data_IF_299640317098
#
_entry.id   IF_299640317098
#
_cell.length_a   1.000
_cell.length_b   1.000
_cell.length_c   1.000
_cell.angle_alpha   90.00
_cell.angle_beta   90.00
_cell.angle_gamma   90.00
#
_symmetry.space_group_name_H-M   'P 1'
#
loop_
_entity.id
_entity.type
_entity.pdbx_description
1 polymer ?
#
# COMPACT_ATOMS: atom_id res chain seq x y z
N UNK A 1 -28.45 19.47 -29.99
CA UNK A 1 -28.22 19.62 -29.27
C UNK A 1 -27.32 19.41 -29.07
N UNK A 2 -27.25 19.41 -28.53
CA UNK A 2 -27.16 20.29 -27.99
C UNK A 2 -26.75 19.84 -27.06
N UNK A 3 -26.67 19.44 -26.96
CA UNK A 3 -26.34 19.59 -25.81
C UNK A 3 -26.22 18.55 -24.91
N UNK A 4 -26.69 18.53 -25.13
CA UNK A 4 -25.92 17.38 -24.40
C UNK A 4 -24.82 16.80 -24.32
N UNK A 5 -24.54 16.97 -25.24
CA UNK A 5 -23.38 16.22 -25.08
C UNK A 5 -22.39 16.87 -24.50
N UNK A 6 -22.85 17.82 -24.30
CA UNK A 6 -22.27 18.43 -23.18
C UNK A 6 -21.98 17.91 -22.40
N UNK A 7 -22.81 17.55 -21.38
CA UNK A 7 -23.11 17.12 -20.34
C UNK A 7 -22.51 15.71 -19.44
N UNK A 8 -22.71 15.21 -20.77
CA UNK A 8 -22.01 14.31 -20.73
C UNK A 8 -20.56 14.02 -20.53
N UNK A 9 -20.09 14.59 -20.94
CA UNK A 9 -18.58 15.16 -20.68
C UNK A 9 -18.18 15.73 -19.30
N UNK A 10 -19.10 16.48 -19.07
CA UNK A 10 -19.09 16.55 -17.62
C UNK A 10 -18.94 15.79 -16.16
N UNK A 11 -19.71 14.62 -16.86
CA UNK A 11 -20.21 14.10 -15.86
C UNK A 11 -19.21 12.99 -15.58
N UNK A 12 -18.42 12.29 -17.05
CA UNK A 12 -17.15 11.89 -17.00
C UNK A 12 -16.13 12.88 -16.60
N UNK A 13 -16.23 13.74 -16.51
CA UNK A 13 -15.11 14.60 -16.06
C UNK A 13 -15.04 14.36 -14.67
N UNK A 14 -16.25 14.48 -14.26
CA UNK A 14 -16.76 14.43 -12.51
C UNK A 14 -15.69 12.96 -11.92
N UNK A 15 -16.22 11.78 -12.41
CA UNK A 15 -15.68 10.75 -12.31
C UNK A 15 -14.17 10.92 -12.33
N UNK A 16 -13.66 11.33 -13.54
CA UNK A 16 -12.14 11.26 -13.37
C UNK A 16 -11.91 12.24 -12.41
N UNK A 17 -12.13 13.14 -12.24
CA UNK A 17 -11.89 14.07 -10.84
C UNK A 17 -11.69 13.43 -9.65
N UNK A 18 -12.73 12.36 -9.63
CA UNK A 18 -12.59 12.02 -8.31
C UNK A 18 -11.14 10.78 -8.42
N UNK A 19 -11.25 10.10 -9.75
CA UNK A 19 -9.80 9.28 -9.42
C UNK A 19 -9.02 10.24 -9.73
N UNK A 20 -8.93 11.36 -10.02
CA UNK A 20 -7.41 11.68 -9.72
C UNK A 20 -7.36 12.37 -8.35
N UNK A 21 -7.90 12.29 -7.86
CA UNK A 21 -8.01 12.64 -6.11
C UNK A 21 -7.61 11.70 -5.09
N UNK A 22 -8.39 10.70 -5.84
CA UNK A 22 -7.85 9.01 -5.59
C UNK A 22 -6.65 8.88 -5.64
N UNK A 23 -6.20 8.87 -6.70
CA UNK A 23 -4.89 8.73 -7.33
C UNK A 23 -3.37 9.53 -6.18
N UNK A 24 -4.59 10.11 -5.81
CA UNK A 24 -2.69 11.19 -4.89
C UNK A 24 -2.58 10.50 -4.20
N UNK A 25 -1.60 10.94 -3.53
CA UNK A 25 -0.74 9.76 -2.23
C UNK A 25 -2.02 9.13 -1.35
N UNK A 26 -1.94 8.30 -0.89
CA UNK A 26 -2.63 7.94 0.15
C UNK A 26 -1.46 8.12 1.32
N UNK A 27 -1.29 8.68 2.61
CA UNK A 27 -0.84 8.89 3.96
C UNK A 27 -0.58 7.37 4.45
N UNK A 28 0.75 7.12 4.62
CA UNK A 28 1.01 6.53 6.20
C UNK A 28 1.11 7.47 6.87
N UNK A 29 0.97 7.01 8.62
CA UNK A 29 0.44 7.45 9.95
C UNK A 29 1.51 6.38 10.71
N UNK A 30 1.70 6.92 11.58
CA UNK A 30 2.39 6.27 13.05
C UNK A 30 1.41 6.11 13.68
N UNK A 31 1.74 4.97 14.95
CA UNK A 31 0.76 5.02 15.85
C UNK A 31 0.20 6.26 16.47
N UNK A 32 0.76 7.41 16.54
CA UNK A 32 0.41 8.62 17.24
C UNK A 32 -0.44 9.57 15.77
N UNK A 33 -0.61 8.66 14.87
CA UNK A 33 -1.25 9.45 13.47
C UNK A 33 -0.54 10.73 13.47
N UNK A 34 0.53 10.82 12.94
CA UNK A 34 1.73 11.83 12.46
C UNK A 34 1.89 10.96 11.22
N UNK A 35 2.34 11.81 9.88
CA UNK A 35 2.50 11.59 8.52
C UNK A 35 3.52 10.88 8.95
N UNK A 36 3.96 10.01 8.20
CA UNK A 36 5.31 9.36 7.95
C UNK A 36 5.86 9.02 6.68
N UNK A 37 4.95 9.19 5.60
CA UNK A 37 5.34 8.71 4.24
C UNK A 37 3.88 8.71 3.58
N UNK A 38 4.19 8.26 2.58
CA UNK A 38 3.31 8.10 1.44
C UNK A 38 3.29 7.04 0.16
N UNK A 39 2.07 6.54 -0.38
CA UNK A 39 1.85 5.76 -1.64
C UNK A 39 1.15 6.16 -2.41
N UNK A 40 1.39 6.43 -3.48
CA UNK A 40 0.76 6.57 -5.08
C UNK A 40 0.21 5.88 -5.28
N UNK A 41 -1.09 6.23 -6.32
CA UNK A 41 -1.77 5.05 -7.17
C UNK A 41 -0.69 4.42 -8.12
N UNK A 42 0.50 4.93 -8.79
CA UNK A 42 1.50 4.14 -9.59
C UNK A 42 2.38 3.19 -8.04
N UNK A 43 1.99 3.05 -7.04
CA UNK A 43 3.26 2.84 -6.69
C UNK A 43 4.38 3.17 -6.26
N UNK A 44 4.70 4.38 -5.77
CA UNK A 44 5.46 4.93 -5.54
C UNK A 44 5.54 5.48 -3.87
N UNK A 45 6.33 4.71 -3.44
CA UNK A 45 6.71 5.01 -1.62
C UNK A 45 7.45 6.24 -1.95
N UNK A 46 6.93 7.13 -0.82
CA UNK A 46 8.10 8.23 -0.34
C UNK A 46 7.96 8.59 1.13
N UNK A 47 9.30 8.87 2.01
CA UNK A 47 9.40 9.25 3.15
C UNK A 47 8.38 10.59 3.44
N UNK A 48 8.82 10.57 4.47
CA UNK A 48 7.96 12.07 5.52
C UNK A 48 8.25 13.44 4.45
N UNK A 49 9.53 13.29 3.96
CA UNK A 49 10.42 14.55 3.47
C UNK A 49 9.82 14.37 2.06
N UNK A 50 9.14 13.13 1.35
CA UNK A 50 8.96 13.43 0.01
C UNK A 50 9.87 12.54 -0.66
N UNK A 51 10.55 12.28 -0.55
CA UNK A 51 11.54 11.68 -1.26
C UNK A 51 11.11 10.25 -1.43
N UNK A 52 11.12 10.20 -2.49
CA UNK A 52 11.20 7.89 -3.04
C UNK A 52 12.23 7.73 -2.65
N UNK A 53 11.17 6.20 -1.83
CA UNK A 53 12.26 5.12 -1.03
C UNK A 53 12.26 3.80 -1.71
N UNK A 54 11.24 3.78 -2.80
CA UNK A 54 11.09 2.43 -3.34
C UNK A 54 9.74 2.40 -4.04
N UNK A 55 9.64 1.19 -4.70
CA UNK A 55 8.70 1.20 -5.57
C UNK A 55 7.59 -0.10 -5.66
N UNK A 56 6.56 -0.17 -5.76
CA UNK A 56 5.66 -1.15 -5.92
C UNK A 56 5.36 -1.78 -7.40
N UNK A 57 5.63 -2.58 -7.85
CA UNK A 57 5.16 -2.40 -9.72
C UNK A 57 4.00 -3.05 -9.92
N UNK A 58 3.82 -2.79 -11.51
CA UNK A 58 2.45 -3.21 -11.28
C UNK A 58 2.54 -4.56 -11.75
N UNK A 59 3.80 -5.68 -12.23
CA UNK A 59 3.99 -6.86 -11.91
C UNK A 59 4.35 -7.00 -10.66
N UNK A 60 4.25 -6.69 -9.16
CA UNK A 60 4.29 -7.20 -8.29
C UNK A 60 5.60 -7.17 -7.73
N UNK A 61 6.90 -6.50 -8.15
CA UNK A 61 8.00 -6.78 -8.12
C UNK A 61 7.93 -5.72 -6.79
N UNK A 62 9.14 -5.30 -6.14
CA UNK A 62 9.55 -4.66 -4.81
C UNK A 62 10.91 -3.76 -5.57
N UNK A 63 10.82 -3.09 -5.29
CA UNK A 63 11.84 -2.04 -5.82
C UNK A 63 12.60 -1.00 -4.54
N UNK A 64 13.56 -0.73 -4.29
CA UNK A 64 13.99 0.16 -3.59
C UNK A 64 14.54 1.30 -4.12
N UNK A 65 15.36 2.35 -2.98
CA UNK A 65 15.59 3.71 -3.39
C UNK A 65 16.35 3.21 -4.60
N UNK A 66 17.26 2.98 -4.53
CA UNK A 66 18.47 2.16 -5.91
C UNK A 66 17.98 1.78 -6.93
N UNK A 67 16.62 1.22 -6.95
CA UNK A 67 16.14 0.55 -8.12
C UNK A 67 16.25 -1.11 -8.14
N UNK A 68 17.02 -1.23 -6.45
CA UNK A 68 17.25 -2.95 -6.60
C UNK A 68 15.94 -3.59 -6.43
N UNK A 69 15.38 -4.56 -7.19
CA UNK A 69 14.67 -5.48 -6.61
C UNK A 69 14.63 -6.00 -5.26
N UNK A 70 14.13 -5.66 -4.05
CA UNK A 70 14.28 -6.47 -2.79
C UNK A 70 13.07 -7.24 -2.47
N UNK A 71 12.57 -7.61 -3.32
CA UNK A 71 10.91 -8.94 -3.34
C UNK A 71 10.04 -8.62 -3.89
N UNK A 72 9.24 -9.81 -3.72
CA UNK A 72 7.84 -9.35 -4.78
C UNK A 72 6.36 -9.69 -4.42
N UNK A 73 5.63 -9.46 -4.67
CA UNK A 73 4.37 -9.74 -4.20
C UNK A 73 3.32 -10.70 -5.38
N UNK A 74 3.08 -11.49 -4.63
CA UNK A 74 1.70 -12.61 -6.01
C UNK A 74 0.78 -12.73 -5.14
N UNK A 75 -0.16 -12.39 -5.27
CA UNK A 75 -1.63 -12.92 -4.55
C UNK A 75 -2.15 -13.18 -3.12
N UNK A 76 -1.35 -11.84 -2.24
CA UNK A 76 -1.13 -11.75 -1.27
C UNK A 76 -0.19 -12.60 -0.74
N UNK A 77 0.98 -13.14 -1.31
CA UNK A 77 1.76 -14.02 -0.66
C UNK A 77 2.80 -12.87 -1.07
N UNK A 78 3.70 -13.08 0.04
CA UNK A 78 5.02 -11.82 -0.23
C UNK A 78 6.20 -12.88 -0.04
N UNK A 79 7.41 -12.44 -1.42
CA UNK A 79 8.76 -13.35 -1.16
C UNK A 79 9.97 -12.28 -1.47
N UNK A 80 10.99 -13.15 -1.10
CA UNK A 80 12.47 -12.32 -1.23
C UNK A 80 12.46 -12.65 -2.52
N UNK A 81 13.93 -12.39 -3.10
CA UNK A 81 14.68 -12.04 -4.06
C UNK A 81 14.74 -13.77 -4.56
N UNK A 82 14.83 -14.68 -3.90
CA UNK A 82 15.35 -16.36 -4.01
C UNK A 82 14.06 -16.72 -4.23
N UNK A 83 13.12 -16.31 -4.23
CA UNK A 83 11.90 -16.88 -4.73
C UNK A 83 11.27 -17.22 -3.41
N UNK A 84 11.91 -17.16 -2.33
CA UNK A 84 11.00 -17.99 -0.99
C UNK A 84 9.93 -16.82 -0.52
N UNK A 85 9.01 -17.46 -0.38
CA UNK A 85 7.91 -16.94 0.69
C UNK A 85 8.16 -16.53 2.21
N UNK A 86 7.98 -15.23 2.35
CA UNK A 86 8.38 -14.57 3.74
C UNK A 86 7.05 -14.60 4.22
N UNK A 87 6.41 -14.27 3.73
CA UNK A 87 4.87 -14.13 4.50
C UNK A 87 3.45 -13.97 3.41
N UNK A 88 2.35 -13.88 4.11
CA UNK A 88 1.11 -13.53 3.45
C UNK A 88 0.52 -13.02 4.11
N UNK A 89 -0.72 -12.90 3.78
CA UNK A 89 -2.23 -12.06 4.09
C UNK A 89 -3.32 -12.96 3.66
N UNK A 90 -3.57 -13.27 5.21
CA UNK A 90 -4.98 -13.34 5.11
C UNK A 90 -6.44 -13.05 4.22
N UNK A 91 -7.35 -13.38 3.99
CA UNK A 91 -8.24 -12.27 3.83
C UNK A 91 -9.01 -11.32 4.22
N UNK A 92 -9.10 -11.78 5.44
CA UNK A 92 -9.41 -10.89 7.08
C UNK A 92 -8.19 -10.00 7.41
N UNK A 93 -6.92 -10.00 6.84
CA UNK A 93 -5.89 -8.80 7.06
C UNK A 93 -5.04 -9.42 8.14
N UNK A 94 -5.32 -10.57 8.03
CA UNK A 94 -4.25 -11.21 9.15
C UNK A 94 -2.87 -11.08 8.37
N UNK A 95 -1.46 -10.78 8.91
CA UNK A 95 0.01 -10.79 8.11
C UNK A 95 0.66 -11.56 9.14
N UNK A 96 1.29 -13.06 8.43
CA UNK A 96 1.63 -13.95 8.83
C UNK A 96 2.97 -13.85 7.87
N UNK A 97 4.28 -14.43 8.86
CA UNK A 97 5.16 -14.65 7.97
C UNK A 97 5.23 -16.18 7.37
N UNK A 98 6.37 -16.60 6.80
CA UNK A 98 6.59 -17.59 5.96
C UNK A 98 6.26 -18.73 6.53
N UNK A 99 6.54 -18.98 8.39
CA UNK A 99 6.30 -19.92 8.71
C UNK A 99 4.72 -19.95 9.82
N UNK A 100 3.93 -19.27 9.27
CA UNK A 100 2.70 -18.78 9.46
C UNK A 100 2.07 -17.73 10.88
N UNK A 101 3.42 -17.28 10.98
CA UNK A 101 3.18 -17.02 12.71
C UNK A 101 2.36 -15.46 12.07
N UNK A 102 1.46 -15.14 12.88
CA UNK A 102 1.06 -13.94 12.86
C UNK A 102 2.00 -12.69 13.51
N UNK A 103 2.39 -11.79 12.21
CA UNK A 103 2.82 -10.51 12.76
C UNK A 103 2.16 -9.40 13.43
N UNK A 104 0.97 -9.42 12.70
CA UNK A 104 -0.06 -8.37 12.66
C UNK A 104 -1.54 -7.99 12.19
N UNK A 105 -2.03 -7.37 11.89
CA UNK A 105 -3.24 -7.06 11.50
C UNK A 105 -3.41 -5.76 10.52
N UNK A 106 -4.20 -6.28 9.14
CA UNK A 106 -4.76 -4.80 9.04
C UNK A 106 -5.96 -5.07 8.96
N UNK A 107 -6.95 -3.79 8.96
CA UNK A 107 -8.46 -3.53 9.33
C UNK A 107 -7.96 -2.77 7.75
N UNK A 108 -9.29 -4.20 7.03
CA UNK A 108 -9.61 -3.53 5.61
C UNK A 108 -10.09 -2.31 5.37
N UNK A 109 -11.09 -2.06 6.37
CA UNK A 109 -12.43 -0.91 6.34
C UNK A 109 -11.17 0.40 6.33
N UNK A 110 -10.56 0.66 7.13
CA UNK A 110 -9.99 1.98 7.81
C UNK A 110 -8.70 1.74 7.83
N UNK A 111 -7.66 1.04 7.00
CA UNK A 111 -6.17 0.96 7.23
C UNK A 111 -5.54 1.17 8.69
N UNK A 112 -6.41 0.44 9.71
CA UNK A 112 -5.63 0.36 10.88
C UNK A 112 -4.44 -0.89 10.87
N UNK A 113 -2.98 -0.51 11.40
CA UNK A 113 -2.08 -1.42 11.15
C UNK A 113 -1.85 -1.87 12.99
N UNK A 114 -2.12 -3.41 13.19
CA UNK A 114 -1.94 -3.12 14.82
C UNK A 114 -0.60 -4.56 14.61
N UNK A 115 0.51 -4.83 15.38
CA UNK A 115 1.17 -5.55 15.57
C UNK A 115 0.23 -7.12 16.40
N UNK A 116 0.71 -8.01 16.72
CA UNK A 116 0.56 -9.12 17.09
C UNK A 116 -0.47 -9.41 18.25
N UNK A 117 -0.31 -8.15 19.50
CA UNK A 117 -0.87 -8.53 20.42
C UNK A 117 -1.94 -7.60 20.20
N UNK A 118 -2.20 -7.18 19.09
CA UNK A 118 -3.38 -5.89 18.72
C UNK A 118 -3.15 -4.18 18.83
N UNK A 119 -1.40 -4.04 19.44
CA UNK A 119 -1.48 -2.74 19.57
C UNK A 119 -1.21 -2.10 18.43
N UNK A 120 -1.47 -0.48 17.98
CA UNK A 120 -1.78 -0.15 17.51
C UNK A 120 -0.24 0.76 16.87
N UNK A 121 -0.01 0.09 15.11
CA UNK A 121 1.35 0.47 14.59
C UNK A 121 1.25 1.59 13.89
N UNK A 122 0.22 1.97 13.53
CA UNK A 122 0.34 2.84 12.40
C UNK A 122 -1.17 2.61 11.75
N UNK A 123 -1.35 3.57 10.55
CA UNK A 123 -2.77 3.84 9.91
C UNK A 123 -2.03 4.30 8.50
N UNK A 124 -2.68 3.23 7.24
CA UNK A 124 -2.71 3.33 5.92
C UNK A 124 -3.95 3.18 5.25
N UNK A 125 -5.08 3.81 5.77
CA UNK A 125 -6.08 4.25 4.61
C UNK A 125 -6.11 4.59 3.51
N UNK A 126 -7.21 3.55 3.03
CA UNK A 126 -6.97 3.65 1.58
C UNK A 126 -6.12 3.38 0.34
N UNK A 127 -4.76 2.64 1.03
CA UNK A 127 -3.36 1.81 0.61
C UNK A 127 -3.83 0.27 0.20
N UNK A 128 -3.40 0.12 -0.54
CA UNK A 128 -3.89 -1.63 -0.76
C UNK A 128 -3.25 -2.25 0.07
N UNK A 129 -3.96 -3.68 0.97
CA UNK A 129 -3.49 -4.26 1.89
C UNK A 129 -1.96 -4.75 1.91
N UNK A 130 -1.61 -5.25 0.68
CA UNK A 130 -0.07 -6.19 0.56
C UNK A 130 0.61 -5.17 0.28
N UNK A 131 0.82 -3.64 -0.16
CA UNK A 131 1.14 -2.49 0.52
C UNK A 131 0.99 -2.62 1.92
N UNK A 132 0.37 -2.46 2.16
CA UNK A 132 0.36 -1.29 3.66
C UNK A 132 1.44 -3.32 4.54
N UNK A 133 1.22 -4.41 3.92
CA UNK A 133 2.02 -4.81 5.03
C UNK A 133 3.43 -4.91 4.60
N UNK A 134 4.02 -4.62 3.18
CA UNK A 134 5.15 -5.18 3.26
C UNK A 134 6.06 -3.27 3.25
N UNK A 135 5.20 -2.50 3.89
CA UNK A 135 5.82 -1.17 4.54
C UNK A 135 5.78 -1.59 5.86
N UNK A 136 4.92 -2.29 6.52
CA UNK A 136 4.64 -2.08 8.19
C UNK A 136 5.58 -3.32 8.44
N UNK A 137 5.76 -4.51 7.77
CA UNK A 137 5.76 -5.84 8.28
C UNK A 137 6.94 -6.80 7.78
N UNK A 138 7.26 -6.12 6.69
CA UNK A 138 8.26 -6.87 5.87
C UNK A 138 9.58 -6.31 5.66
N UNK A 139 9.95 -4.77 5.84
CA UNK A 139 10.40 -4.16 6.25
C UNK A 139 11.76 -3.71 4.51
N UNK A 140 11.12 -3.63 3.51
CA UNK A 140 11.51 -3.45 2.06
C UNK A 140 12.20 -2.23 1.52
N UNK A 141 11.63 -1.02 2.54
CA UNK A 141 12.07 0.61 2.21
C UNK A 141 13.06 0.61 3.73
N UNK A 142 13.48 -0.40 4.54
CA UNK A 142 14.36 0.06 5.55
C UNK A 142 15.25 0.61 5.47
#
# INVERSE_FOLDING_TARGET
>A
MKRIRLYVTSIVLAVAGIMATQAGAQVLRDADYNSIGRINGNGVVRNEAGRSIGTFDADGTVHNVSGKAVGSIKQLEIFDTEGNRIGYINTDGTVRDGESNVLGYISINDGKVTDAEKKTIGFARGVRVDWIACYFFFHFFD
#
